data_IF_264337523140
#
_entry.id   IF_264337523140
#
_cell.length_a   1.000
_cell.length_b   1.000
_cell.length_c   1.000
_cell.angle_alpha   90.00
_cell.angle_beta   90.00
_cell.angle_gamma   90.00
#
_symmetry.space_group_name_H-M   'P 1'
#
loop_
_entity.id
_entity.type
_entity.pdbx_description
1 polymer ?
#
# COMPACT_ATOMS: atom_id res chain seq x y z
N UNK A 1 67.90 -11.44 -2.01
CA UNK A 1 67.89 -9.61 -1.61
C UNK A 1 67.15 -8.75 -2.85
N UNK A 2 65.76 -8.99 -2.64
CA UNK A 2 65.27 -7.92 -3.42
C UNK A 2 63.77 -7.37 -2.97
N UNK A 3 63.44 -7.10 -2.51
CA UNK A 3 61.94 -6.11 -1.55
C UNK A 3 61.70 -5.49 -2.76
N UNK A 4 60.70 -6.01 -3.37
CA UNK A 4 59.49 -4.58 -4.43
C UNK A 4 58.60 -4.51 -2.93
N UNK A 5 58.13 -4.20 -2.10
CA UNK A 5 57.29 -3.82 -1.31
C UNK A 5 56.26 -3.28 -2.38
N UNK A 6 54.92 -3.49 -2.12
CA UNK A 6 53.46 -2.76 -2.92
C UNK A 6 53.92 -1.23 -2.68
N UNK A 7 52.99 -0.39 -3.67
CA UNK A 7 52.17 0.34 -4.07
C UNK A 7 50.84 0.13 -4.16
N UNK A 8 49.97 0.04 -2.90
CA UNK A 8 48.70 -0.66 -3.22
C UNK A 8 48.23 0.96 -3.65
N UNK A 9 47.40 1.10 -5.26
CA UNK A 9 47.15 2.29 -5.14
C UNK A 9 45.96 2.52 -4.83
N UNK A 10 45.92 3.16 -3.99
CA UNK A 10 44.34 3.34 -2.86
C UNK A 10 43.43 2.80 -3.60
N UNK A 11 42.45 1.55 -3.14
CA UNK A 11 40.97 1.77 -2.79
C UNK A 11 40.41 3.32 -3.08
N UNK A 12 40.09 3.91 -4.05
CA UNK A 12 39.22 5.20 -4.01
C UNK A 12 37.78 4.50 -3.69
N UNK A 13 37.54 4.19 -2.67
CA UNK A 13 36.18 3.80 -2.02
C UNK A 13 35.02 4.75 -2.62
N UNK A 14 34.85 4.86 -3.85
CA UNK A 14 33.35 5.45 -4.22
C UNK A 14 32.06 5.34 -3.35
N UNK A 15 31.95 6.55 -3.03
CA UNK A 15 30.82 6.53 -1.77
C UNK A 15 29.61 6.20 -2.13
N UNK A 16 28.51 5.62 -1.69
CA UNK A 16 27.27 4.62 -2.29
C UNK A 16 26.17 6.02 -1.91
N UNK A 17 25.54 7.10 -2.94
CA UNK A 17 23.94 8.05 -2.60
C UNK A 17 24.13 8.90 -3.44
N UNK A 18 23.81 8.52 -4.47
CA UNK A 18 23.06 9.26 -5.27
C UNK A 18 21.79 8.60 -6.30
N UNK A 19 20.94 8.39 -5.53
CA UNK A 19 19.68 7.88 -6.35
C UNK A 19 19.29 8.65 -7.33
N UNK A 20 19.54 8.80 -8.67
CA UNK A 20 18.98 10.14 -9.44
C UNK A 20 17.87 10.45 -9.09
N UNK A 21 17.15 11.25 -9.35
CA UNK A 21 15.98 11.85 -9.31
C UNK A 21 15.03 11.59 -10.37
N UNK A 22 15.80 11.36 -11.53
CA UNK A 22 15.07 10.20 -12.58
C UNK A 22 14.65 9.03 -12.09
N UNK A 23 15.32 8.24 -10.83
CA UNK A 23 14.97 7.05 -10.52
C UNK A 23 13.45 7.25 -9.62
N UNK A 24 13.45 8.48 -8.76
CA UNK A 24 12.25 8.71 -8.11
C UNK A 24 10.88 8.93 -8.72
N UNK A 25 11.22 9.59 -10.21
CA UNK A 25 10.07 10.21 -11.00
C UNK A 25 9.81 8.57 -11.96
N UNK A 26 10.90 7.57 -12.13
CA UNK A 26 10.15 6.30 -12.62
C UNK A 26 9.49 5.69 -11.63
N UNK A 27 9.71 5.52 -10.48
CA UNK A 27 9.01 5.20 -8.99
C UNK A 27 7.49 5.38 -8.77
N UNK A 28 7.50 7.02 -9.29
CA UNK A 28 6.42 7.72 -9.27
C UNK A 28 5.23 7.02 -10.53
N UNK A 29 5.85 7.30 -11.89
CA UNK A 29 5.13 6.49 -13.05
C UNK A 29 4.66 5.70 -12.68
N UNK A 30 5.58 4.15 -12.54
CA UNK A 30 4.86 2.53 -11.97
C UNK A 30 4.01 3.03 -11.04
N UNK A 31 4.33 3.45 -9.94
CA UNK A 31 3.15 4.01 -8.81
C UNK A 31 2.00 4.45 -9.61
N UNK A 32 1.47 4.98 -10.19
CA UNK A 32 0.28 5.94 -11.00
C UNK A 32 -0.43 4.96 -11.90
N UNK A 33 0.92 3.90 -12.56
CA UNK A 33 0.37 3.38 -13.26
C UNK A 33 -0.74 1.83 -12.46
N UNK A 34 -0.18 1.48 -11.59
CA UNK A 34 -0.39 0.65 -10.46
C UNK A 34 -1.99 1.05 -9.73
N UNK A 35 -1.74 2.44 -9.48
CA UNK A 35 -3.27 3.06 -8.77
C UNK A 35 -4.15 3.29 -10.52
N UNK A 36 -3.65 3.03 -11.70
CA UNK A 36 -4.81 2.50 -12.67
C UNK A 36 -4.52 1.19 -12.68
N UNK A 37 -4.28 0.43 -12.40
CA UNK A 37 -4.73 -1.05 -12.36
C UNK A 37 -6.59 -0.87 -11.32
N UNK A 38 -7.27 -0.69 -12.77
CA UNK A 38 -8.80 -0.72 -11.59
C UNK A 38 -9.49 -2.05 -11.83
N UNK A 39 -8.45 -3.32 -12.57
CA UNK A 39 -8.97 -4.77 -12.44
C UNK A 39 -8.42 -5.32 -10.95
N UNK A 40 -8.14 -4.81 -10.18
CA UNK A 40 -7.64 -5.30 -8.81
C UNK A 40 -8.04 -6.76 -8.75
N UNK A 41 -6.62 -7.14 -9.70
CA UNK A 41 -7.18 -8.74 -10.00
C UNK A 41 -5.65 -9.49 -8.88
N UNK A 42 -4.99 -8.69 -8.16
CA UNK A 42 -4.16 -9.48 -7.11
C UNK A 42 -4.63 -8.58 -5.82
N UNK A 43 -4.45 -8.96 -4.49
CA UNK A 43 -4.46 -8.19 -3.66
C UNK A 43 -3.20 -7.47 -3.31
N UNK A 44 -2.99 -6.37 -4.14
CA UNK A 44 -1.68 -5.45 -4.23
C UNK A 44 -1.83 -4.40 -3.20
N UNK A 45 -3.24 -4.05 -2.05
CA UNK A 45 -3.80 -3.28 -2.11
C UNK A 45 -2.83 -3.16 -0.43
N UNK A 46 -2.43 -3.88 0.36
CA UNK A 46 -1.24 -3.86 1.58
C UNK A 46 0.02 -3.12 1.27
N UNK A 47 0.08 -3.33 -0.01
CA UNK A 47 1.75 -2.22 -0.48
C UNK A 47 1.83 -0.87 -0.94
N UNK A 48 0.99 -0.69 -1.49
CA UNK A 48 0.00 0.51 -1.69
C UNK A 48 -0.43 1.63 -1.17
N UNK A 49 -0.62 1.12 0.22
CA UNK A 49 -1.41 1.97 1.48
C UNK A 49 -0.33 2.87 2.23
N UNK A 50 1.34 2.73 2.10
CA UNK A 50 1.49 4.04 2.56
C UNK A 50 1.43 5.31 1.77
N UNK A 51 1.76 4.92 0.66
CA UNK A 51 1.62 5.57 -0.54
C UNK A 51 0.32 6.18 -0.77
N UNK A 52 -1.30 6.23 -0.72
CA UNK A 52 -2.56 6.38 -0.46
C UNK A 52 -2.27 6.95 0.66
N UNK A 53 -1.71 6.76 1.78
CA UNK A 53 -1.94 7.10 2.82
C UNK A 53 -0.92 9.37 2.72
N UNK A 54 0.17 8.76 2.07
CA UNK A 54 0.98 10.40 2.05
C UNK A 54 0.40 10.83 0.73
N UNK A 55 -0.31 10.27 -0.24
CA UNK A 55 -1.49 11.11 -1.41
C UNK A 55 -2.36 11.88 -0.56
N UNK A 56 -3.30 11.33 0.43
CA UNK A 56 -4.12 11.86 1.44
C UNK A 56 -3.69 12.79 2.16
N UNK A 57 -2.43 12.86 2.95
CA UNK A 57 -1.93 14.22 3.59
C UNK A 57 -1.87 14.98 2.96
N UNK A 58 -1.43 14.71 1.04
CA UNK A 58 -1.15 16.03 0.55
C UNK A 58 -1.98 16.53 0.03
N UNK A 59 -3.18 15.88 -0.65
CA UNK A 59 -4.42 16.21 -0.73
C UNK A 59 -4.98 16.92 0.36
N UNK A 60 -5.31 16.48 1.82
CA UNK A 60 -6.16 17.17 2.74
C UNK A 60 -5.37 18.52 3.23
N UNK A 61 -3.95 18.61 2.68
CA UNK A 61 -2.98 19.75 2.72
C UNK A 61 -3.15 20.72 1.56
N UNK A 62 -3.48 20.54 0.77
CA UNK A 62 -4.07 21.25 -0.26
C UNK A 62 -5.31 21.91 0.02
N UNK A 63 -6.32 20.64 0.15
CA UNK A 63 -7.33 20.98 0.42
C UNK A 63 -7.75 22.47 1.10
N UNK A 64 -6.78 22.44 2.39
CA UNK A 64 -7.51 23.43 3.64
C UNK A 64 -6.53 24.64 3.20
N UNK A 65 -5.35 24.82 2.30
CA UNK A 65 -4.83 25.78 1.86
C UNK A 65 -5.50 26.41 0.93
N UNK A 66 -6.33 26.26 -0.29
CA UNK A 66 -7.03 26.15 -1.07
C UNK A 66 -8.11 27.09 -0.59
N UNK A 67 -8.78 26.25 0.61
CA UNK A 67 -9.93 26.99 1.44
C UNK A 67 -9.26 27.89 2.27
N UNK A 68 -8.22 28.09 2.91
CA UNK A 68 -7.67 29.91 3.19
C UNK A 68 -7.67 30.56 2.61
N UNK A 69 -7.48 30.06 1.33
CA UNK A 69 -7.11 31.41 0.14
C UNK A 69 -8.64 31.84 -0.31
N UNK A 70 -9.36 31.00 -0.44
CA UNK A 70 -10.41 31.15 -0.77
C UNK A 70 -11.54 32.22 0.63
N UNK A 71 -10.67 32.19 1.46
CA UNK A 71 -11.32 33.08 2.86
C UNK A 71 -11.17 34.47 2.47
N UNK A 72 -9.98 34.61 2.04
CA UNK A 72 -8.84 36.02 1.63
C UNK A 72 -9.80 36.60 0.27
N UNK A 73 -10.69 35.64 -0.81
CA UNK A 73 -11.01 36.87 -1.55
C UNK A 73 -12.53 37.23 -1.19
N UNK A 74 -12.92 36.60 -0.18
CA UNK A 74 -14.08 37.03 0.39
C UNK A 74 -13.97 38.51 1.39
N UNK A 75 -12.96 38.79 2.37
CA UNK A 75 -12.32 39.48 3.25
C UNK A 75 -11.05 39.41 3.91
N UNK A 76 -10.70 40.27 4.23
CA UNK A 76 -9.32 40.19 5.67
C UNK A 76 -9.37 38.92 6.55
N UNK A 77 -10.60 39.57 7.32
CA UNK A 77 -11.28 38.92 8.41
C UNK A 77 -10.94 37.43 8.38
N UNK A 78 -12.29 36.99 7.63
CA UNK A 78 -12.59 35.83 7.51
C UNK A 78 -11.12 34.69 6.43
N UNK A 79 -10.70 35.62 5.84
CA UNK A 79 -9.52 34.54 5.19
C UNK A 79 -8.67 34.70 6.64
N UNK A 80 -8.18 35.44 7.83
CA UNK A 80 -7.81 34.67 8.97
C UNK A 80 -8.13 34.11 10.12
N UNK A 81 -9.28 34.14 10.37
CA UNK A 81 -10.04 33.20 10.61
C UNK A 81 -9.81 31.58 10.02
N UNK A 82 -10.33 31.60 8.88
CA UNK A 82 -10.29 30.41 8.75
C UNK A 82 -8.91 29.79 8.43
N UNK A 83 -7.58 30.62 8.01
CA UNK A 83 -5.90 29.95 8.28
C UNK A 83 -5.51 29.64 9.11
N UNK A 84 -6.02 30.70 10.74
CA UNK A 84 -5.62 30.03 11.78
C UNK A 84 -6.44 29.34 12.56
N UNK A 85 -8.04 29.13 12.54
CA UNK A 85 -8.59 28.24 13.17
C UNK A 85 -9.17 27.29 12.09
N UNK A 86 -9.53 26.87 11.37
CA UNK A 86 -10.00 26.24 10.28
C UNK A 86 -9.06 25.40 10.10
N UNK A 87 -8.48 25.79 8.90
CA UNK A 87 -7.51 25.04 8.34
C UNK A 87 -6.32 24.41 9.19
N UNK A 88 -5.56 24.49 10.84
CA UNK A 88 -5.02 23.23 11.30
C UNK A 88 -6.44 22.59 11.72
N UNK A 89 -7.48 22.93 12.25
CA UNK A 89 -8.26 21.84 12.76
C UNK A 89 -8.85 20.83 11.70
N UNK A 90 -9.69 21.59 10.92
CA UNK A 90 -9.83 20.76 9.22
C UNK A 90 -8.68 19.66 8.66
N UNK A 91 -7.51 20.43 8.53
CA UNK A 91 -6.00 19.54 8.58
C UNK A 91 -6.40 18.19 9.25
N UNK A 92 -5.79 18.25 10.24
CA UNK A 92 -5.86 17.00 11.87
C UNK A 92 -7.50 16.37 11.23
N UNK A 93 -8.66 16.71 10.89
CA UNK A 93 -9.75 15.78 10.71
C UNK A 93 -9.50 15.39 9.63
N UNK A 94 -9.45 15.92 8.28
CA UNK A 94 -9.07 15.54 6.93
C UNK A 94 -8.32 14.00 7.15
N UNK A 95 -6.55 14.47 7.75
CA UNK A 95 -5.14 12.88 8.08
C UNK A 95 -6.04 11.91 8.94
N UNK A 96 -6.94 12.80 9.80
CA UNK A 96 -7.53 11.32 10.82
C UNK A 96 -8.64 10.94 10.10
N UNK A 97 -9.29 10.95 9.25
CA UNK A 97 -10.84 10.55 8.51
C UNK A 97 -10.03 9.70 7.77
N UNK A 98 -8.44 10.11 6.86
CA UNK A 98 -7.88 9.64 5.59
C UNK A 98 -7.11 8.08 6.44
N UNK A 99 -6.94 8.72 7.78
CA UNK A 99 -5.95 7.36 8.87
C UNK A 99 -7.49 6.59 9.00
N UNK A 100 -8.19 6.61 9.50
CA UNK A 100 -9.51 5.80 9.71
C UNK A 100 -9.87 4.83 8.84
N UNK A 101 -10.03 5.78 7.30
CA UNK A 101 -10.64 4.72 6.01
C UNK A 101 -9.05 4.03 5.88
N UNK A 102 -8.05 4.56 5.67
CA UNK A 102 -6.64 3.33 5.19
C UNK A 102 -7.10 2.06 6.27
N UNK A 103 -7.15 2.46 7.73
CA UNK A 103 -7.23 1.42 8.62
C UNK A 103 -8.27 0.36 8.06
N UNK A 104 -9.37 1.12 8.44
CA UNK A 104 -10.75 -0.34 7.45
C UNK A 104 -10.29 -0.74 6.38
N UNK A 105 -10.57 0.06 5.58
CA UNK A 105 -9.48 -0.57 3.94
C UNK A 105 -8.50 -1.90 4.51
N UNK A 106 -7.25 -1.68 5.51
CA UNK A 106 -6.34 -3.15 6.11
C UNK A 106 -7.06 -4.20 6.43
N UNK A 107 -8.12 -3.33 7.33
CA UNK A 107 -8.72 -4.63 7.99
C UNK A 107 -9.48 -5.37 7.01
N UNK A 108 -10.31 -4.86 6.30
CA UNK A 108 -10.92 -5.84 5.01
C UNK A 108 -10.51 -6.46 4.17
N UNK A 109 -9.28 -5.93 3.89
CA UNK A 109 -8.32 -6.61 2.83
C UNK A 109 -7.40 -7.92 3.98
N UNK A 110 -7.02 -7.78 5.31
CA UNK A 110 -6.98 -8.75 6.21
C UNK A 110 -7.82 -9.90 6.36
N UNK A 111 -8.92 -9.68 6.58
CA UNK A 111 -10.43 -10.61 6.51
C UNK A 111 -10.09 -11.30 5.14
N UNK A 112 -10.43 -10.47 4.01
CA UNK A 112 -10.06 -11.58 2.79
C UNK A 112 -8.71 -12.67 2.79
N UNK A 113 -7.97 -11.83 2.75
CA UNK A 113 -6.86 -12.68 2.95
C UNK A 113 -6.45 -14.56 3.75
N UNK A 114 -7.28 -14.11 5.33
CA UNK A 114 -7.28 -15.16 6.17
C UNK A 114 -8.18 -15.91 5.85
N UNK A 115 -10.11 -16.09 5.23
CA UNK A 115 -10.97 -16.68 4.55
C UNK A 115 -9.84 -17.36 3.45
N UNK A 116 -9.42 -16.90 2.85
CA UNK A 116 -8.56 -17.42 1.62
C UNK A 116 -7.70 -18.63 2.01
N UNK A 117 -7.17 -18.39 3.29
CA UNK A 117 -6.49 -19.34 3.84
C UNK A 117 -6.82 -20.19 4.45
N UNK A 118 -8.13 -20.21 5.07
CA UNK A 118 -9.34 -21.33 5.75
C UNK A 118 -9.79 -21.76 4.62
N UNK A 119 -9.89 -21.47 3.70
CA UNK A 119 -9.92 -22.06 2.50
C UNK A 119 -9.59 -23.36 2.11
N UNK A 120 -8.31 -22.68 1.82
CA UNK A 120 -7.14 -23.87 1.51
C UNK A 120 -7.23 -25.17 2.43
N UNK A 121 -7.36 -24.76 3.84
CA UNK A 121 -7.01 -25.85 4.71
C UNK A 121 -8.30 -27.15 5.00
N UNK A 122 -9.36 -26.30 4.63
CA UNK A 122 -10.75 -27.36 4.25
C UNK A 122 -10.09 -28.17 3.03
N UNK A 123 -9.33 -27.59 2.09
CA UNK A 123 -9.22 -28.70 0.96
C UNK A 123 -8.36 -29.81 1.29
N UNK A 124 -7.23 -29.76 2.15
CA UNK A 124 -6.31 -30.54 2.40
C UNK A 124 -7.26 -31.53 3.58
N UNK A 125 -7.89 -30.81 4.37
CA UNK A 125 -8.69 -31.91 5.42
C UNK A 125 -9.37 -32.91 4.46
N UNK A 126 -10.08 -32.09 3.48
CA UNK A 126 -11.11 -33.33 2.35
C UNK A 126 -10.52 -33.85 1.91
N UNK A 127 -9.11 -33.61 1.27
CA UNK A 127 -8.10 -34.43 0.32
C UNK A 127 -7.45 -35.89 1.09
N UNK A 128 -6.98 -35.22 2.63
CA UNK A 128 -6.82 -36.18 3.33
C UNK A 128 -7.92 -37.50 4.23
N UNK A 129 -9.23 -37.42 3.85
CA UNK A 129 -9.86 -38.54 4.02
C UNK A 129 -10.06 -39.36 3.18
N UNK A 130 -9.91 -40.98 3.37
CA UNK A 130 -9.85 -42.07 2.91
C UNK A 130 -11.51 -41.87 2.23
N UNK A 131 -11.46 -42.16 0.85
CA UNK A 131 -12.32 -42.28 0.11
C UNK A 131 -13.27 -43.48 0.23
N UNK A 132 -14.35 -43.32 1.10
CA UNK A 132 -14.83 -44.45 1.44
C UNK A 132 -15.84 -44.90 0.26
N UNK A 133 -15.62 -45.80 -0.55
CA UNK A 133 -16.42 -46.32 -1.87
C UNK A 133 -17.09 -47.66 -0.62
N UNK A 134 -18.38 -47.06 -0.39
CA UNK A 134 -18.92 -47.76 0.35
C UNK A 134 -20.06 -49.00 -0.44
N UNK A 135 -20.16 -48.19 -2.07
CA UNK A 135 -21.72 -48.69 -2.82
C UNK A 135 -21.37 -49.88 -3.99
N UNK A 136 -19.18 -49.74 -4.10
CA UNK A 136 -19.49 -50.57 -5.35
C UNK A 136 -19.77 -52.16 -5.54
N UNK A 137 -21.11 -53.24 -4.91
CA UNK A 137 -20.59 -54.24 -4.82
C UNK A 137 -22.16 -54.76 -4.46
N UNK A 138 -23.23 -54.04 -5.31
CA UNK A 138 -24.53 -55.11 -5.43
C UNK A 138 -24.75 -55.10 -7.21
N UNK A 139 -23.85 -56.13 -7.66
CA UNK A 139 -24.33 -57.59 -9.20
C UNK A 139 -23.72 -58.05 -8.56
N UNK A 140 -24.70 -58.86 -8.15
CA UNK A 140 -25.46 -60.66 -8.04
C UNK A 140 -26.22 -61.32 -8.78
N UNK A 141 -26.13 -60.74 -10.14
CA UNK A 141 -26.40 -62.44 -10.92
C UNK A 141 -27.66 -62.63 -11.45
N UNK A 142 -27.61 -62.46 -12.50
CA UNK A 142 -28.60 -63.02 -13.60
C UNK A 142 -28.45 -64.33 -13.31
N UNK A 143 -29.63 -65.25 -12.87
CA UNK A 143 -30.00 -66.39 -13.01
C UNK A 143 -31.49 -66.86 -12.53
#
# INVERSE_FOLDING_TARGET
MSVRRGMSKSKMKEEPAERSIADRFVWILDFVKGLADLEFRSLMTPRMMPALYLLGILASAWAVVAYAIEGFTISHSQGLVRAILIAPVGFVVLVTLMRVALELCMVIFRIAVHINKMAGHTEEIAGGFPKITFWKSFKRKDE
#
